data_IF_212065630702
#
_entry.id   IF_212065630702
#
_cell.length_a   1.000
_cell.length_b   1.000
_cell.length_c   1.000
_cell.angle_alpha   90.00
_cell.angle_beta   90.00
_cell.angle_gamma   90.00
#
_symmetry.space_group_name_H-M   'P 1'
#
loop_
_entity.id
_entity.type
_entity.pdbx_description
1 polymer ?
#
# COMPACT_ATOMS: atom_id res chain seq x y z
N UNK A 1 -10.85 3.73 -22.08
CA UNK A 1 -11.16 3.75 -20.15
C UNK A 1 -11.47 2.33 -19.75
N UNK A 2 -12.94 1.88 -20.03
CA UNK A 2 -13.46 0.79 -19.91
C UNK A 2 -12.60 -0.61 -20.11
N UNK A 3 -12.60 -0.52 -21.49
CA UNK A 3 -11.71 -1.61 -22.12
C UNK A 3 -10.16 -1.84 -21.43
N UNK A 4 -10.06 -0.45 -21.46
CA UNK A 4 -8.29 -0.37 -21.44
C UNK A 4 -7.84 -0.84 -19.96
N UNK A 5 -8.31 -0.25 -18.75
CA UNK A 5 -8.94 -0.88 -17.42
C UNK A 5 -9.40 -2.69 -17.48
N UNK A 6 -9.98 -3.05 -18.59
CA UNK A 6 -10.39 -4.33 -18.47
C UNK A 6 -9.29 -5.63 -19.37
N UNK A 7 -8.54 -4.78 -19.98
CA UNK A 7 -7.15 -5.31 -20.85
C UNK A 7 -6.10 -5.66 -19.62
N UNK A 8 -6.36 -4.45 -18.80
CA UNK A 8 -5.30 -4.32 -17.91
C UNK A 8 -5.76 -5.16 -16.53
N UNK A 9 -6.80 -5.30 -16.10
CA UNK A 9 -7.31 -6.39 -15.31
C UNK A 9 -6.86 -8.05 -15.76
N UNK A 10 -7.28 -8.21 -16.91
CA UNK A 10 -7.18 -9.25 -17.77
C UNK A 10 -5.21 -9.77 -17.62
N UNK A 11 -4.33 -8.49 -17.93
CA UNK A 11 -3.16 -9.24 -18.02
C UNK A 11 -2.80 -9.71 -16.45
N UNK A 12 -3.10 -8.55 -15.68
CA UNK A 12 -2.23 -8.69 -14.33
C UNK A 12 -2.60 -10.14 -14.04
N UNK A 13 -4.17 -10.54 -14.20
CA UNK A 13 -4.67 -11.92 -13.73
C UNK A 13 -3.97 -13.03 -14.38
N UNK A 14 -3.93 -12.65 -15.42
CA UNK A 14 -2.77 -13.65 -15.98
C UNK A 14 -1.33 -13.73 -15.57
N UNK A 15 -0.78 -12.61 -15.09
CA UNK A 15 0.71 -12.86 -14.67
C UNK A 15 0.35 -12.74 -13.03
N UNK A 16 -0.59 -12.81 -12.55
CA UNK A 16 -0.72 -13.67 -11.23
C UNK A 16 -0.82 -14.94 -11.59
N UNK A 17 -1.36 -15.42 -11.86
CA UNK A 17 -1.37 -16.81 -12.06
C UNK A 17 -0.61 -17.85 -12.89
N UNK A 18 0.58 -16.77 -13.59
CA UNK A 18 2.17 -17.38 -14.03
C UNK A 18 2.82 -17.22 -13.07
N UNK A 19 2.98 -16.46 -11.96
CA UNK A 19 4.32 -15.88 -10.89
C UNK A 19 3.52 -16.45 -9.77
N UNK A 20 2.26 -17.26 -9.63
CA UNK A 20 2.21 -18.23 -7.79
C UNK A 20 3.20 -19.43 -7.90
N UNK A 21 3.78 -19.06 -9.20
CA UNK A 21 4.98 -20.64 -9.34
C UNK A 21 6.48 -19.97 -8.23
N UNK A 22 6.42 -18.68 -8.46
CA UNK A 22 7.63 -18.16 -7.98
C UNK A 22 7.56 -17.25 -6.58
N UNK A 23 8.78 -17.76 -5.53
CA UNK A 23 8.48 -18.12 -4.39
C UNK A 23 8.80 -16.13 -3.54
N UNK A 24 8.25 -15.43 -4.44
CA UNK A 24 8.46 -13.63 -4.64
C UNK A 24 7.25 -13.11 -4.27
N UNK A 25 6.76 -12.21 -2.87
CA UNK A 25 5.99 -11.49 -3.08
C UNK A 25 5.10 -10.83 -4.21
N UNK A 26 3.63 -11.00 -4.81
CA UNK A 26 3.21 -10.58 -5.48
C UNK A 26 3.44 -8.80 -5.91
N UNK A 27 3.29 -8.07 -4.47
CA UNK A 27 3.31 -6.88 -4.95
C UNK A 27 4.93 -6.00 -5.73
N UNK A 28 6.08 -6.69 -4.70
CA UNK A 28 6.63 -6.68 -5.38
C UNK A 28 7.52 -6.49 -7.09
N UNK A 29 6.37 -7.77 -7.68
CA UNK A 29 6.89 -8.09 -8.56
C UNK A 29 5.88 -7.13 -9.90
N UNK A 30 4.57 -6.65 -9.18
CA UNK A 30 3.54 -5.95 -10.12
C UNK A 30 4.55 -4.86 -9.90
N UNK A 31 5.21 -4.39 -9.14
CA UNK A 31 5.60 -2.96 -8.90
C UNK A 31 6.78 -2.64 -10.02
N UNK A 32 7.74 -3.92 -9.91
CA UNK A 32 8.95 -4.08 -10.97
C UNK A 32 8.48 -3.97 -12.23
N UNK A 33 7.21 -4.95 -12.41
CA UNK A 33 6.54 -5.00 -14.05
C UNK A 33 6.47 -3.81 -14.14
N UNK A 34 5.31 -2.55 -13.70
CA UNK A 34 4.94 -1.73 -13.78
C UNK A 34 6.31 -0.41 -13.88
N UNK A 35 7.49 -0.48 -13.50
CA UNK A 35 8.19 0.37 -13.70
C UNK A 35 9.06 -0.49 -14.67
N UNK A 36 9.11 -1.16 -15.02
CA UNK A 36 9.92 -1.35 -16.43
C UNK A 36 8.67 -1.55 -18.11
N UNK A 37 7.17 -1.70 -17.95
CA UNK A 37 6.23 -1.54 -18.57
C UNK A 37 6.15 0.66 -18.84
N UNK A 38 6.28 1.15 -17.76
CA UNK A 38 5.84 2.64 -17.76
C UNK A 38 7.26 2.90 -18.28
N UNK A 39 8.68 2.57 -18.17
CA UNK A 39 9.77 2.93 -18.06
C UNK A 39 9.97 2.60 -19.62
N UNK A 40 9.12 1.39 -20.33
CA UNK A 40 9.84 1.12 -21.94
C UNK A 40 8.21 2.18 -22.39
N UNK A 41 7.26 2.45 -22.33
CA UNK A 41 6.71 3.20 -22.86
C UNK A 41 6.85 4.52 -23.03
N UNK A 42 7.71 5.17 -21.92
CA UNK A 42 8.15 6.34 -22.29
C UNK A 42 9.20 6.93 -23.14
N UNK A 43 9.79 5.56 -23.70
CA UNK A 43 10.76 5.65 -24.65
C UNK A 43 10.41 5.51 -26.05
N UNK A 44 9.49 4.96 -26.26
CA UNK A 44 8.71 4.08 -27.37
C UNK A 44 7.86 4.32 -28.00
N UNK A 45 7.14 5.53 -27.06
CA UNK A 45 5.61 6.18 -27.47
C UNK A 45 4.92 5.17 -28.11
N UNK A 46 4.71 4.07 -27.68
CA UNK A 46 3.49 2.68 -28.17
C UNK A 46 2.38 3.28 -27.30
N UNK A 47 2.87 3.90 -26.20
CA UNK A 47 1.44 4.16 -25.44
C UNK A 47 0.40 5.16 -25.70
N UNK A 48 0.95 6.42 -26.62
CA UNK A 48 0.24 7.95 -26.47
C UNK A 48 -0.89 7.63 -25.92
N UNK A 49 -1.68 6.56 -26.92
CA UNK A 49 -3.01 6.74 -26.55
C UNK A 49 -3.97 6.47 -26.02
N UNK A 50 -3.08 5.13 -24.90
CA UNK A 50 -3.09 5.11 -23.33
C UNK A 50 -2.78 5.80 -22.06
N UNK A 51 -1.73 6.24 -22.49
CA UNK A 51 -1.43 7.29 -21.52
C UNK A 51 -2.06 8.31 -21.17
N UNK A 52 -2.82 9.67 -22.06
CA UNK A 52 -3.66 10.46 -21.82
C UNK A 52 -4.83 9.64 -20.86
N UNK A 53 -5.63 8.92 -21.72
CA UNK A 53 -6.67 7.86 -20.93
C UNK A 53 -6.50 8.12 -19.49
N UNK A 54 -5.09 7.12 -18.78
CA UNK A 54 -4.54 7.15 -17.57
C UNK A 54 -4.13 7.90 -16.70
N UNK A 55 -3.18 8.53 -17.56
CA UNK A 55 -2.91 10.29 -16.69
C UNK A 55 -4.03 11.31 -16.52
N UNK A 56 -5.23 11.12 -17.07
CA UNK A 56 -6.24 12.10 -16.66
C UNK A 56 -7.00 11.18 -15.65
N UNK A 57 -7.18 9.81 -15.15
CA UNK A 57 -7.59 9.19 -14.12
C UNK A 57 -7.65 9.92 -13.06
N UNK A 58 -8.04 10.70 -12.35
CA UNK A 58 -8.34 11.05 -10.98
C UNK A 58 -8.22 10.14 -9.68
N UNK A 59 -7.29 10.35 -9.49
CA UNK A 59 -6.66 9.48 -8.00
C UNK A 59 -7.93 9.58 -7.07
N UNK A 60 -8.66 10.45 -6.67
CA UNK A 60 -9.13 10.94 -5.57
C UNK A 60 -10.89 9.64 -6.39
N UNK A 61 -11.04 9.28 -7.86
CA UNK A 61 -11.79 8.18 -7.74
C UNK A 61 -11.38 6.83 -7.10
N UNK A 62 -10.22 6.55 -7.32
CA UNK A 62 -9.51 5.25 -6.56
C UNK A 62 -9.86 5.38 -4.80
N UNK A 63 -9.33 6.06 -4.47
CA UNK A 63 -9.33 6.78 -3.16
C UNK A 63 -11.22 6.24 -2.45
N UNK A 64 -11.85 6.89 -3.21
CA UNK A 64 -13.55 6.59 -2.79
C UNK A 64 -13.92 5.56 -3.03
N UNK A 65 -13.61 4.49 -4.01
CA UNK A 65 -13.82 3.57 -4.79
C UNK A 65 -13.58 2.59 -3.59
N UNK A 66 -11.98 2.77 -3.49
CA UNK A 66 -11.52 1.09 -2.59
C UNK A 66 -11.49 1.30 -1.53
N UNK A 67 -10.85 2.61 -1.32
CA UNK A 67 -10.67 3.04 0.58
C UNK A 67 -12.17 2.61 1.46
N UNK A 68 -13.56 3.05 0.53
CA UNK A 68 -14.59 2.45 2.09
C UNK A 68 -14.72 0.55 1.53
N UNK A 69 -14.47 0.28 0.36
CA UNK A 69 -14.36 -1.42 0.32
C UNK A 69 -13.19 -2.01 1.39
N UNK A 70 -12.14 -1.45 0.80
CA UNK A 70 -11.05 -2.48 1.99
C UNK A 70 -10.98 -1.90 3.13
N UNK A 71 -11.50 -0.85 4.06
CA UNK A 71 -11.92 -0.89 5.37
C UNK A 71 -13.21 -1.59 5.88
N UNK A 72 -14.21 -1.82 5.22
CA UNK A 72 -14.82 -2.83 5.54
C UNK A 72 -15.03 -4.21 5.22
N UNK A 73 -14.12 -4.43 4.32
CA UNK A 73 -13.00 -5.74 4.46
C UNK A 73 -12.83 -6.02 6.00
N UNK A 74 -11.30 -5.20 6.33
CA UNK A 74 -10.88 -5.29 7.66
C UNK A 74 -11.79 -5.33 8.44
N UNK A 75 -12.52 -4.66 8.40
CA UNK A 75 -14.17 -4.47 9.38
C UNK A 75 -14.36 -5.54 9.65
N UNK A 76 -14.58 -6.00 8.81
CA UNK A 76 -15.76 -7.44 8.74
C UNK A 76 -15.17 -8.56 9.06
N UNK A 77 -13.82 -8.85 8.67
CA UNK A 77 -13.07 -10.15 9.25
C UNK A 77 -11.98 -9.93 10.47
N UNK A 78 -11.80 -8.62 10.92
CA UNK A 78 -11.83 -8.32 12.50
C UNK A 78 -12.87 -9.08 13.68
N UNK A 79 -12.22 -9.79 14.35
CA UNK A 79 -12.70 -10.71 15.32
C UNK A 79 -13.07 -9.29 16.94
N UNK A 80 -14.02 -8.72 16.69
CA UNK A 80 -14.07 -7.87 17.74
C UNK A 80 -13.81 -8.58 19.42
N UNK A 81 -14.14 -9.35 19.52
CA UNK A 81 -14.10 -9.71 20.65
C UNK A 81 -12.26 -9.97 21.18
N UNK A 82 -11.94 -10.52 19.95
CA UNK A 82 -10.14 -10.13 20.11
C UNK A 82 -9.57 -8.64 20.05
N UNK A 83 -10.08 -8.07 18.93
CA UNK A 83 -9.63 -6.72 18.72
C UNK A 83 -9.89 -5.65 20.19
N UNK A 84 -10.90 -6.10 21.12
CA UNK A 84 -11.26 -4.84 22.44
C UNK A 84 -10.18 -5.52 23.37
N UNK A 85 -9.52 -6.53 23.30
CA UNK A 85 -8.39 -7.09 24.20
C UNK A 85 -7.06 -6.86 23.64
N UNK A 86 -6.80 -6.45 22.56
CA UNK A 86 -5.67 -5.52 21.91
C UNK A 86 -5.72 -4.09 21.39
N UNK A 87 -6.74 -3.63 21.26
CA UNK A 87 -6.96 -2.16 21.45
C UNK A 87 -5.88 -1.18 21.70
N UNK A 88 -5.83 -1.40 22.95
CA UNK A 88 -4.93 -0.43 23.61
C UNK A 88 -3.34 -0.45 23.46
N UNK A 89 -2.89 -1.77 22.99
CA UNK A 89 -1.89 -2.44 22.09
C UNK A 89 -1.76 -1.43 20.35
N UNK A 90 -2.66 -1.90 19.87
CA UNK A 90 -2.98 -1.03 18.64
C UNK A 90 -3.05 0.30 18.64
N UNK A 91 -3.72 0.54 19.44
CA UNK A 91 -3.36 2.76 19.85
C UNK A 91 -2.25 2.97 20.28
N UNK A 92 -1.46 2.56 20.95
CA UNK A 92 0.17 2.64 21.27
C UNK A 92 0.93 2.83 19.89
N UNK A 93 0.70 1.77 19.03
CA UNK A 93 1.64 1.60 17.86
C UNK A 93 0.68 2.68 16.64
N UNK A 94 -0.38 2.72 16.46
CA UNK A 94 -1.07 3.79 15.70
C UNK A 94 -0.69 5.50 15.92
N UNK A 95 -1.07 5.32 17.37
CA UNK A 95 -0.93 7.06 17.65
C UNK A 95 1.32 7.00 18.01
N UNK A 96 1.50 6.97 19.46
CA UNK A 96 2.57 7.47 19.22
C UNK A 96 3.56 6.53 18.49
N UNK A 97 3.21 5.54 18.37
CA UNK A 97 3.94 4.39 17.13
C UNK A 97 4.69 5.24 15.97
N UNK A 98 3.36 5.58 15.46
CA UNK A 98 3.35 6.40 13.87
C UNK A 98 4.39 8.02 14.19
N UNK A 99 4.13 8.95 15.57
CA UNK A 99 4.76 9.91 15.49
C UNK A 99 5.60 10.01 15.91
N UNK A 100 6.63 8.72 16.51
CA UNK A 100 7.87 8.63 16.78
C UNK A 100 8.77 7.85 15.24
N UNK A 101 8.18 7.17 14.68
CA UNK A 101 8.54 6.98 13.25
C UNK A 101 8.38 7.94 11.73
N UNK A 102 8.22 8.89 12.18
CA UNK A 102 7.68 9.89 11.25
C UNK A 102 8.49 10.72 11.87
N UNK A 103 8.93 11.44 13.28
CA UNK A 103 9.94 12.07 13.51
C UNK A 103 10.95 11.44 13.83
N UNK A 104 11.52 10.54 13.58
CA UNK A 104 12.65 9.61 12.92
C UNK A 104 13.00 10.10 11.77
N UNK A 105 12.24 9.34 10.90
CA UNK A 105 12.11 9.51 9.58
C UNK A 105 12.35 10.74 9.19
N UNK A 106 11.91 11.90 9.75
CA UNK A 106 12.35 13.45 9.27
C UNK A 106 13.23 14.39 9.72
N UNK A 107 14.23 13.33 10.83
CA UNK A 107 15.38 13.69 11.20
C UNK A 107 16.04 13.30 10.58
N UNK A 108 16.37 11.72 9.88
CA UNK A 108 17.50 11.46 9.17
C UNK A 108 17.47 12.34 7.84
N UNK A 109 16.05 12.89 7.14
CA UNK A 109 16.24 13.31 5.98
C UNK A 109 16.40 14.83 6.21
N UNK A 110 16.51 15.41 7.55
CA UNK A 110 16.70 16.90 7.79
C UNK A 110 18.11 16.94 7.74
N UNK A 111 18.95 16.21 8.26
CA UNK A 111 20.68 15.22 8.55
C UNK A 111 20.97 14.97 7.19
N UNK A 112 20.24 14.40 6.15
CA UNK A 112 20.68 14.08 4.97
C UNK A 112 20.84 14.94 3.63
N UNK A 113 19.92 16.18 4.20
CA UNK A 113 19.43 16.57 2.92
C UNK A 113 19.45 18.10 3.88
N UNK A 114 20.30 19.03 4.07
CA UNK A 114 20.80 19.76 4.67
C UNK A 114 19.64 21.34 4.18
N UNK A 115 19.01 20.98 3.27
CA UNK A 115 18.08 22.42 2.30
C UNK A 115 16.58 22.10 2.77
N UNK A 116 16.40 20.48 3.23
CA UNK A 116 14.75 20.67 3.34
C UNK A 116 14.33 21.73 4.59
N UNK A 117 13.08 21.65 4.57
CA UNK A 117 12.20 22.43 5.72
C UNK A 117 11.82 21.26 6.66
N UNK A 118 11.66 21.32 7.59
CA UNK A 118 10.76 20.69 8.89
C UNK A 118 9.93 20.41 7.88
N UNK A 119 8.93 20.74 7.62
CA UNK A 119 7.40 20.42 6.88
C UNK A 119 7.87 19.60 5.97
N UNK A 120 8.61 19.70 4.84
CA UNK A 120 9.14 18.62 3.81
C UNK A 120 9.27 17.55 4.58
N UNK A 121 10.19 17.46 5.62
CA UNK A 121 10.77 16.50 5.71
C UNK A 121 9.76 15.63 7.07
N UNK A 122 8.69 16.41 7.76
CA UNK A 122 8.15 15.57 8.14
C UNK A 122 6.74 15.15 7.35
N UNK A 123 6.43 16.08 6.27
CA UNK A 123 5.56 15.16 5.49
C UNK A 123 5.71 14.28 4.74
N UNK A 124 7.31 14.00 4.68
CA UNK A 124 7.86 12.60 3.76
C UNK A 124 7.80 11.67 4.95
N UNK A 125 7.79 12.00 5.65
CA UNK A 125 7.98 10.77 7.09
C UNK A 125 6.92 10.53 7.73
N UNK A 126 5.49 11.44 7.37
CA UNK A 126 4.17 10.49 7.47
C UNK A 126 3.51 10.31 5.73
N UNK A 127 4.10 10.53 5.29
CA UNK A 127 4.10 9.84 3.78
C UNK A 127 4.81 8.29 4.11
N UNK A 128 5.78 8.37 3.89
CA UNK A 128 6.58 6.62 4.33
C UNK A 128 6.29 5.80 5.08
N UNK A 129 6.08 6.80 6.67
CA UNK A 129 5.75 6.04 7.58
C UNK A 129 4.02 5.29 7.66
N UNK A 130 3.33 5.92 7.09
CA UNK A 130 1.94 5.51 6.84
C UNK A 130 2.19 4.31 6.13
N UNK A 131 1.76 2.40 6.97
CA UNK A 131 2.36 1.15 6.93
C UNK A 131 0.89 0.75 6.30
N UNK A 132 0.87 0.16 4.86
CA UNK A 132 -0.28 -0.54 4.52
C UNK A 132 0.02 -1.74 4.71
N UNK A 133 -1.09 -2.28 5.96
CA UNK A 133 -1.26 -3.47 6.12
C UNK A 133 -1.91 -4.40 5.77
N UNK A 134 -2.94 -4.21 5.03
CA UNK A 134 -3.45 -4.80 4.00
C UNK A 134 -2.45 -5.72 3.37
N UNK A 135 -1.49 -5.06 2.45
CA UNK A 135 -0.22 -6.16 1.70
C UNK A 135 0.32 -6.99 3.12
N UNK A 136 0.41 -6.39 4.07
CA UNK A 136 1.81 -7.21 4.83
C UNK A 136 0.40 -8.17 5.22
N UNK A 137 -0.60 -8.20 5.92
CA UNK A 137 -1.75 -9.34 6.49
C UNK A 137 -1.72 -10.31 5.88
N UNK A 138 -1.71 -9.87 3.88
CA UNK A 138 -2.18 -11.13 3.35
C UNK A 138 -0.53 -11.78 3.05
N UNK A 139 0.74 -11.22 3.33
CA UNK A 139 1.97 -12.18 3.42
C UNK A 139 2.40 -12.87 4.51
N UNK A 140 1.44 -12.74 5.62
CA UNK A 140 1.73 -12.96 7.20
C UNK A 140 0.80 -14.16 7.13
N UNK A 141 -0.37 -14.17 6.55
CA UNK A 141 -1.18 -15.46 6.38
C UNK A 141 -0.70 -16.14 5.67
N UNK A 142 -0.39 -15.69 4.29
CA UNK A 142 0.66 -17.07 3.47
C UNK A 142 1.44 -17.47 4.00
N UNK A 143 2.49 -16.92 4.97
CA UNK A 143 3.75 -17.40 5.46
C UNK A 143 3.15 -18.18 7.13
N UNK A 144 1.73 -18.39 7.54
CA UNK A 144 1.40 -18.99 8.12
C UNK A 144 1.21 -18.24 10.10
N UNK A 145 1.23 -17.19 9.86
CA UNK A 145 2.06 -16.28 11.07
C UNK A 145 0.48 -16.60 12.02
N UNK A 146 0.85 -16.57 13.62
CA UNK A 146 -0.23 -16.25 14.27
C UNK A 146 -1.67 -15.41 13.95
N UNK A 147 -3.08 -15.96 14.55
CA UNK A 147 -4.35 -15.19 14.33
C UNK A 147 -4.13 -13.94 15.13
N UNK A 148 -3.57 -13.65 16.07
CA UNK A 148 -2.96 -12.85 17.34
C UNK A 148 -2.43 -11.37 16.25
N UNK A 149 -1.41 -11.70 15.58
CA UNK A 149 -0.93 -11.01 14.76
C UNK A 149 -1.21 -10.06 13.55
N UNK A 150 -1.82 -11.23 13.32
CA UNK A 150 -3.23 -11.16 12.03
C UNK A 150 -3.68 -9.55 12.43
N UNK A 151 -4.41 -9.74 13.36
CA UNK A 151 -5.78 -9.01 14.53
C UNK A 151 -5.00 -7.73 14.65
N UNK A 152 -3.63 -7.66 15.03
CA UNK A 152 -2.82 -6.41 15.84
C UNK A 152 -2.95 -5.29 14.77
N UNK A 153 -2.34 -6.08 13.79
CA UNK A 153 -1.74 -5.64 12.25
C UNK A 153 -2.82 -4.76 11.81
N UNK A 154 -4.11 -5.75 11.60
CA UNK A 154 -5.43 -5.60 10.79
C UNK A 154 -5.70 -4.19 12.48
N UNK A 155 -6.10 -4.24 13.38
CA UNK A 155 -6.17 -3.34 14.26
C UNK A 155 -5.54 -1.64 14.07
N UNK A 156 -4.21 -2.19 13.90
CA UNK A 156 -3.40 -0.97 13.68
C UNK A 156 -3.84 0.05 12.17
N UNK A 157 -4.57 -0.68 10.93
CA UNK A 157 -4.87 -0.38 10.54
C UNK A 157 -6.74 0.48 10.23
N UNK A 158 -7.35 0.28 11.01
CA UNK A 158 -8.40 0.43 11.64
C UNK A 158 -9.00 1.75 12.57
N UNK A 159 -7.41 2.26 12.91
CA UNK A 159 -7.39 2.93 13.98
C UNK A 159 -6.72 4.01 13.18
#
# INVERSE_FOLDING_TARGET
VILGAAVALLFGLLFRLYLSRVGIPLTVLQFALGTVFGGIGLVWDVFDEFDNDVQYMDPHLIFFLFLPILIFESAFFCDIHVFGRIFWQSCILAGPGLLVATGLTALVMIAMYPGWTWLMALLYGAIVSATDPVAVVALLRELGCSKKLAILVEGESLL
#
